data_IF_600520603807
#
_entry.id   IF_600520603807
#
_cell.length_a   1.000
_cell.length_b   1.000
_cell.length_c   1.000
_cell.angle_alpha   90.00
_cell.angle_beta   90.00
_cell.angle_gamma   90.00
#
_symmetry.space_group_name_H-M   'P 1'
#
loop_
_entity.id
_entity.type
_entity.pdbx_description
1 polymer ?
#
# COMPACT_ATOMS: atom_id res chain seq x y z
N UNK A 1 -11.32 -5.49 -14.50
CA UNK A 1 -12.31 -4.88 -13.79
C UNK A 1 -12.55 -3.78 -13.16
N UNK A 2 -13.02 -3.20 -13.17
CA UNK A 2 -13.48 -1.51 -12.94
C UNK A 2 -13.16 -1.11 -11.89
N UNK A 3 -12.70 0.53 -11.38
CA UNK A 3 -12.22 1.20 -9.94
C UNK A 3 -13.98 0.90 -9.30
N UNK A 4 -15.24 1.32 -9.95
CA UNK A 4 -16.17 1.11 -9.29
C UNK A 4 -16.47 -0.54 -9.15
N UNK A 5 -16.42 -1.19 -9.66
CA UNK A 5 -16.38 -2.56 -9.33
C UNK A 5 -15.83 -3.19 -8.28
N UNK A 6 -14.41 -2.91 -8.12
CA UNK A 6 -13.48 -2.93 -6.78
C UNK A 6 -14.23 -2.17 -5.42
N UNK A 7 -14.77 -1.17 -5.41
CA UNK A 7 -15.25 -0.60 -4.41
C UNK A 7 -16.17 -1.18 -3.72
N UNK A 8 -17.27 -1.37 -5.02
CA UNK A 8 -18.51 -2.09 -4.53
C UNK A 8 -18.35 -3.86 -3.91
N UNK A 9 -17.02 -3.62 -4.78
CA UNK A 9 -17.14 -5.25 -3.81
C UNK A 9 -16.08 -5.25 -2.60
N UNK A 10 -15.05 -4.63 -2.21
CA UNK A 10 -14.71 -4.37 -1.15
C UNK A 10 -15.51 -3.66 0.01
N UNK A 11 -16.04 -2.75 -0.13
CA UNK A 11 -16.53 -1.16 0.82
C UNK A 11 -17.44 -1.97 2.02
N UNK A 12 -18.09 -3.48 1.39
CA UNK A 12 -18.41 -4.17 2.39
C UNK A 12 -18.09 -4.72 3.65
N UNK A 13 -16.42 -4.64 3.60
CA UNK A 13 -15.80 -5.38 4.20
C UNK A 13 -15.25 -4.30 5.57
N UNK A 14 -15.31 -4.73 6.99
CA UNK A 14 -14.60 -4.12 7.53
C UNK A 14 -12.87 -4.42 7.62
N UNK A 15 -11.74 -3.21 7.12
CA UNK A 15 -10.51 -3.63 6.84
C UNK A 15 -9.94 -3.09 8.22
N UNK A 16 -8.88 -3.70 8.71
CA UNK A 16 -7.96 -3.31 9.83
C UNK A 16 -6.82 -3.73 9.06
N UNK A 17 -6.18 -3.44 8.06
CA UNK A 17 -4.32 -3.85 7.59
C UNK A 17 -3.71 -3.13 8.15
N UNK A 18 -2.33 -3.71 8.55
CA UNK A 18 -1.56 -2.25 8.42
C UNK A 18 -0.33 -2.97 7.82
N UNK A 19 1.32 -2.10 7.04
CA UNK A 19 1.98 -2.21 6.78
C UNK A 19 3.12 -1.23 7.26
N UNK A 20 4.53 -1.73 7.62
CA UNK A 20 5.42 -1.24 8.48
C UNK A 20 6.40 -1.11 7.67
N UNK A 21 7.39 -0.58 7.95
CA UNK A 21 9.10 -0.37 7.25
C UNK A 21 9.96 -1.27 7.85
N UNK A 22 9.60 -1.88 9.00
CA UNK A 22 10.48 -3.31 9.64
C UNK A 22 9.08 -3.65 10.82
N UNK A 23 9.99 -4.68 11.76
CA UNK A 23 9.14 -5.69 12.60
C UNK A 23 9.30 -4.73 14.06
N UNK A 24 10.03 -5.18 14.91
CA UNK A 24 10.62 -4.75 16.02
C UNK A 24 11.64 -4.36 15.85
N UNK A 25 12.15 -3.75 14.76
CA UNK A 25 13.46 -3.19 15.00
C UNK A 25 13.77 -2.14 14.44
N UNK A 26 14.56 -1.59 14.74
CA UNK A 26 14.89 -0.25 14.50
C UNK A 26 14.99 0.01 13.12
N UNK A 27 14.27 0.70 12.41
CA UNK A 27 14.57 1.33 10.99
C UNK A 27 15.43 2.10 10.65
N UNK A 28 15.94 2.52 10.00
CA UNK A 28 16.78 4.06 9.65
C UNK A 28 16.08 4.77 8.41
N UNK A 29 15.50 5.84 8.99
CA UNK A 29 14.95 7.08 8.24
C UNK A 29 15.89 7.14 7.18
N UNK A 30 16.99 6.43 6.57
CA UNK A 30 18.09 6.72 5.57
C UNK A 30 19.63 6.51 6.05
N UNK A 31 20.60 6.97 5.28
CA UNK A 31 22.19 7.21 5.47
C UNK A 31 22.17 8.49 5.74
N UNK A 32 22.96 9.86 5.95
CA UNK A 32 23.11 10.90 6.77
C UNK A 32 22.79 11.66 4.61
N UNK A 33 22.33 12.70 4.39
CA UNK A 33 21.60 13.10 3.59
C UNK A 33 21.35 12.24 2.12
N UNK A 34 20.44 10.94 3.06
CA UNK A 34 18.67 10.11 1.84
C UNK A 34 17.84 10.25 2.85
N UNK A 35 16.92 9.65 2.15
CA UNK A 35 15.75 9.74 2.72
C UNK A 35 15.46 8.17 2.90
N UNK A 36 14.21 7.75 3.61
CA UNK A 36 13.68 6.31 4.12
C UNK A 36 13.72 5.44 3.09
N UNK A 37 14.41 4.17 2.47
CA UNK A 37 14.22 3.47 1.60
C UNK A 37 12.93 2.88 1.54
N UNK A 38 12.06 3.02 2.54
CA UNK A 38 11.05 2.67 2.63
C UNK A 38 9.69 3.36 2.28
N UNK A 39 9.77 5.05 3.12
CA UNK A 39 8.72 5.83 1.97
C UNK A 39 9.40 6.36 0.94
N UNK A 40 10.34 6.03 0.60
CA UNK A 40 10.65 6.36 -1.18
C UNK A 40 9.71 4.96 -2.43
N UNK A 41 10.33 3.74 -1.53
CA UNK A 41 8.90 2.71 -2.46
C UNK A 41 7.44 2.79 -2.09
N UNK A 42 7.02 3.28 -0.90
CA UNK A 42 5.76 3.85 -0.86
C UNK A 42 5.42 4.44 -1.90
N UNK A 43 6.00 5.52 -1.80
CA UNK A 43 5.48 6.94 -2.90
C UNK A 43 5.71 6.21 -4.42
N UNK A 44 6.41 5.85 -4.99
CA UNK A 44 6.88 5.12 -5.77
C UNK A 44 5.56 4.33 -6.21
N UNK A 45 5.06 3.25 -5.53
CA UNK A 45 3.49 3.10 -5.28
C UNK A 45 2.57 3.49 -5.92
N UNK A 46 2.41 4.16 -5.10
CA UNK A 46 1.73 5.61 -5.32
C UNK A 46 1.46 6.48 -6.56
N UNK A 47 2.86 6.63 -7.01
CA UNK A 47 3.07 7.21 -8.17
C UNK A 47 2.91 6.59 -9.45
N UNK A 48 2.62 5.31 -8.94
CA UNK A 48 2.18 3.89 -10.30
C UNK A 48 0.53 4.33 -11.04
N UNK A 49 -0.30 5.04 -9.86
CA UNK A 49 -1.58 5.15 -10.02
C UNK A 49 -2.71 4.40 -10.39
N UNK A 50 -2.01 2.81 -9.61
CA UNK A 50 -2.66 1.46 -10.08
C UNK A 50 -2.17 0.74 -11.32
N UNK A 51 -1.05 1.48 -12.36
CA UNK A 51 -1.01 0.94 -13.81
C UNK A 51 -2.59 0.72 -14.41
N UNK A 52 -2.03 -0.12 -15.28
CA UNK A 52 -3.10 -0.86 -16.06
C UNK A 52 -4.80 -0.70 -15.43
N UNK A 53 -4.40 -1.30 -14.25
CA UNK A 53 -5.76 -1.93 -13.38
C UNK A 53 -6.42 -0.42 -12.85
N UNK A 54 -6.23 0.86 -12.61
CA UNK A 54 -6.42 1.61 -12.23
C UNK A 54 -6.52 2.25 -10.62
N UNK A 55 -6.27 0.91 -9.77
CA UNK A 55 -6.30 0.91 -8.56
C UNK A 55 -5.19 0.14 -7.56
N UNK A 56 -4.74 0.68 -6.67
CA UNK A 56 -3.55 0.22 -6.09
C UNK A 56 -4.44 -0.81 -4.78
N UNK A 57 -4.42 -2.06 -4.51
CA UNK A 57 -4.51 -2.94 -3.31
C UNK A 57 -3.32 -2.86 -2.48
N UNK A 58 -3.28 -3.42 -1.30
CA UNK A 58 -2.31 -3.18 -0.08
C UNK A 58 -1.55 -4.78 -0.78
N UNK A 59 -1.49 -5.71 -1.24
CA UNK A 59 -0.59 -6.61 -1.91
C UNK A 59 -0.16 -5.87 -3.09
N UNK A 60 -0.34 -5.11 -3.91
CA UNK A 60 0.38 -3.84 -4.77
C UNK A 60 1.34 -3.81 -4.15
N UNK A 61 0.88 -2.65 -3.34
CA UNK A 61 1.58 -1.90 -2.57
C UNK A 61 3.23 -2.66 -1.95
N UNK A 62 2.73 -3.74 -1.45
CA UNK A 62 3.59 -4.89 -0.94
C UNK A 62 4.93 -5.37 -1.81
N UNK A 63 4.20 -5.05 -3.37
CA UNK A 63 5.43 -5.36 -4.66
C UNK A 63 6.64 -4.61 -4.74
N UNK A 64 5.85 -3.27 -4.18
CA UNK A 64 7.34 -2.57 -4.45
C UNK A 64 8.42 -2.52 -2.92
N UNK A 65 7.74 -2.29 -1.47
CA UNK A 65 8.52 -2.24 -0.44
C UNK A 65 8.74 -3.61 -0.29
N UNK A 66 8.84 -4.98 -0.81
CA UNK A 66 9.18 -6.27 -0.32
C UNK A 66 10.46 -6.28 0.24
N UNK A 67 11.27 -5.58 -1.03
CA UNK A 67 12.71 -5.66 -0.96
C UNK A 67 13.47 -4.70 -0.61
N UNK A 68 13.01 -3.81 0.42
CA UNK A 68 13.42 -3.01 1.34
C UNK A 68 14.13 -3.81 2.30
N UNK A 69 15.08 -3.11 2.96
CA UNK A 69 15.76 -3.76 4.15
C UNK A 69 16.04 -2.50 5.16
N UNK A 70 15.07 -3.01 6.83
CA UNK A 70 14.69 -4.39 7.03
C UNK A 70 13.31 -4.35 6.23
N UNK A 71 13.18 -5.40 6.87
CA UNK A 71 11.96 -6.37 5.68
C UNK A 71 10.77 -5.66 6.38
N UNK A 72 9.66 -4.93 5.42
CA UNK A 72 8.49 -4.13 5.86
C UNK A 72 7.57 -5.60 6.22
N UNK A 73 7.04 -5.04 7.76
CA UNK A 73 6.28 -6.12 8.13
C UNK A 73 4.48 -5.83 7.76
N UNK A 74 3.73 -7.00 7.53
CA UNK A 74 2.11 -6.50 7.32
C UNK A 74 1.27 -7.65 8.07
N UNK A 75 0.31 -7.58 8.17
CA UNK A 75 -1.13 -7.97 8.92
C UNK A 75 -2.43 -7.28 8.92
N UNK A 76 -3.06 -7.53 9.95
CA UNK A 76 -4.34 -7.52 10.27
C UNK A 76 -4.17 -7.20 12.04
N UNK A 77 -5.51 -6.34 12.32
CA UNK A 77 -5.30 -5.75 14.16
C UNK A 77 -7.11 -5.68 13.78
N UNK A 78 -7.59 -6.38 15.47
CA UNK A 78 -8.80 -5.92 15.80
C UNK A 78 -9.75 -6.77 14.99
N UNK A 79 -10.82 -5.88 14.76
CA UNK A 79 -11.81 -7.08 13.82
C UNK A 79 -11.67 -7.20 12.66
N UNK A 80 -10.51 -7.43 11.87
CA UNK A 80 -10.45 -7.45 10.43
C UNK A 80 -11.66 -8.55 10.09
N UNK A 81 -11.98 -8.04 8.94
CA UNK A 81 -13.17 -9.32 8.21
C UNK A 81 -12.36 -9.64 7.14
N UNK A 82 -13.07 -11.28 6.78
CA UNK A 82 -12.51 -11.89 6.00
C UNK A 82 -12.74 -11.12 4.68
N UNK A 83 -11.84 -11.01 3.81
CA UNK A 83 -12.01 -10.34 2.38
C UNK A 83 -11.89 -8.60 2.42
N UNK A 84 -11.74 -7.79 3.77
CA UNK A 84 -11.12 -6.74 4.17
C UNK A 84 -9.97 -6.49 3.38
N UNK A 85 -9.66 -5.17 2.92
CA UNK A 85 -8.51 -4.53 2.29
C UNK A 85 -8.40 -3.64 2.21
N UNK A 86 -7.14 -2.61 1.91
CA UNK A 86 -7.16 -1.36 1.72
C UNK A 86 -7.04 -1.14 0.55
N UNK A 87 -7.89 -0.60 -0.41
CA UNK A 87 -7.92 -0.33 -2.12
C UNK A 87 -7.56 1.40 -1.97
N UNK A 88 -6.99 1.65 -2.63
CA UNK A 88 -6.53 3.27 -3.29
C UNK A 88 -6.96 3.64 -5.11
N UNK A 89 -8.01 4.47 -4.90
CA UNK A 89 -8.45 4.54 -5.86
C UNK A 89 -7.98 6.06 -6.33
N UNK A 90 -7.05 6.92 -7.38
CA UNK A 90 -7.11 7.45 -7.95
C UNK A 90 -7.86 7.97 -8.37
N UNK A 91 -7.41 9.86 -7.49
CA UNK A 91 -8.66 10.87 -7.55
C UNK A 91 -7.92 11.53 -8.68
N UNK A 92 -8.54 11.73 -10.01
CA UNK A 92 -8.35 13.07 -10.57
C UNK A 92 -7.17 13.26 -11.67
N UNK A 93 -6.55 12.51 -12.83
CA UNK A 93 -6.60 13.36 -14.07
C UNK A 93 -7.64 13.02 -14.99
N UNK A 94 -8.33 13.54 -15.86
CA UNK A 94 -8.78 13.53 -16.88
C UNK A 94 -7.28 14.13 -17.74
N UNK A 95 -6.78 13.37 -18.73
CA UNK A 95 -5.84 13.58 -19.40
C UNK A 95 -6.55 14.65 -20.45
N UNK A 96 -6.07 16.32 -19.65
CA UNK A 96 -5.89 17.61 -20.70
C UNK A 96 -4.73 17.10 -21.46
#
# INVERSE_FOLDING_TARGET
MSPEEIKNRKIKYTSRRYLTSGGKEYVPDGRPGNHSPFARKLLEAFRSYGGQDGYLAIGKIKQYVEKVTPEPREGEFGSHAPGGDLVLLPQGKTRK
#
